data_IF_004864110389
#
_entry.id   IF_004864110389
#
_cell.length_a   1.000
_cell.length_b   1.000
_cell.length_c   1.000
_cell.angle_alpha   90.00
_cell.angle_beta   90.00
_cell.angle_gamma   90.00
#
_symmetry.space_group_name_H-M   'P 1'
#
loop_
_entity.id
_entity.type
_entity.pdbx_description
1 polymer ?
#
# COMPACT_ATOMS: atom_id res chain seq x y z
N UNK A 1 -4.29 -11.90 -17.50
CA UNK A 1 -3.71 -11.15 -16.47
C UNK A 1 -5.09 -10.69 -15.29
N UNK A 2 -4.85 -11.30 -14.08
CA UNK A 2 -5.93 -10.72 -13.42
C UNK A 2 -5.96 -8.89 -13.27
N UNK A 3 -6.97 -8.13 -13.15
CA UNK A 3 -6.68 -7.05 -13.33
C UNK A 3 -6.00 -6.49 -11.57
N UNK A 4 -5.28 -5.86 -11.56
CA UNK A 4 -4.66 -5.49 -10.52
C UNK A 4 -5.61 -4.23 -10.15
N UNK A 5 -6.76 -4.51 -8.95
CA UNK A 5 -7.24 -2.96 -8.83
C UNK A 5 -6.72 -1.90 -7.87
N UNK A 6 -5.88 -2.07 -7.13
CA UNK A 6 -4.92 -1.30 -6.01
C UNK A 6 -3.72 -0.22 -7.29
N UNK A 7 -3.33 -1.04 -8.75
CA UNK A 7 -2.65 -0.33 -9.82
C UNK A 7 -3.75 0.57 -10.51
N UNK A 8 -4.63 0.23 -10.82
CA UNK A 8 -6.25 1.20 -11.63
C UNK A 8 -6.46 1.97 -10.77
N UNK A 9 -6.45 1.81 -9.53
CA UNK A 9 -7.25 3.02 -9.07
C UNK A 9 -6.05 4.03 -8.15
N UNK A 10 -4.73 3.87 -8.25
CA UNK A 10 -3.23 4.62 -7.85
C UNK A 10 -3.55 5.66 -8.96
N UNK A 11 -3.51 5.10 -9.98
CA UNK A 11 -3.56 6.27 -11.74
C UNK A 11 -4.83 7.38 -10.93
N UNK A 12 -6.10 6.45 -10.93
CA UNK A 12 -7.18 7.78 -10.66
C UNK A 12 -6.70 8.22 -9.49
N UNK A 13 -6.41 7.94 -8.73
CA UNK A 13 -6.26 8.81 -7.38
C UNK A 13 -5.10 10.08 -7.95
N UNK A 14 -4.02 9.50 -8.26
CA UNK A 14 -3.00 10.56 -8.57
C UNK A 14 -3.74 11.61 -9.77
N UNK A 15 -4.86 11.17 -10.50
CA UNK A 15 -5.20 12.12 -11.08
C UNK A 15 -5.80 12.99 -10.88
N UNK A 16 -7.21 12.61 -9.45
CA UNK A 16 -7.34 13.37 -8.88
C UNK A 16 -6.92 14.19 -7.85
N UNK A 17 -5.48 14.03 -7.42
CA UNK A 17 -4.75 14.50 -6.46
C UNK A 17 -4.22 15.67 -7.29
N UNK A 18 -3.63 15.43 -8.68
CA UNK A 18 -3.30 17.01 -9.34
C UNK A 18 -4.91 17.72 -9.66
N UNK A 19 -5.89 17.04 -9.72
CA UNK A 19 -6.92 18.34 -10.08
C UNK A 19 -7.12 18.87 -8.57
N UNK A 20 -7.34 18.40 -7.55
CA UNK A 20 -7.34 18.99 -6.32
C UNK A 20 -6.18 20.11 -6.04
N UNK A 21 -5.29 19.73 -6.42
CA UNK A 21 -3.89 20.90 -6.35
C UNK A 21 -4.40 21.24 -7.35
N UNK A 22 -4.94 21.71 -8.71
CA UNK A 22 -5.09 22.87 -9.96
C UNK A 22 -5.87 23.54 -8.91
N UNK A 23 -7.01 22.81 -8.28
CA UNK A 23 -8.37 23.50 -7.60
C UNK A 23 -7.84 24.51 -6.82
N UNK A 24 -7.03 23.92 -6.23
CA UNK A 24 -6.48 24.49 -4.55
C UNK A 24 -5.97 25.82 -5.20
N UNK A 25 -5.15 25.81 -6.21
CA UNK A 25 -4.06 26.39 -6.72
C UNK A 25 -4.58 27.75 -7.53
N UNK A 26 -5.74 27.88 -7.71
CA UNK A 26 -7.14 28.51 -8.49
C UNK A 26 -8.08 29.40 -7.72
N UNK A 27 -8.33 28.59 -6.41
CA UNK A 27 -8.98 29.28 -5.00
C UNK A 27 -10.21 28.66 -5.42
N UNK A 28 -10.84 27.51 -6.12
CA UNK A 28 -11.84 26.63 -6.75
C UNK A 28 -12.37 26.04 -5.61
N UNK A 29 -13.07 26.43 -4.59
CA UNK A 29 -13.93 25.45 -3.46
C UNK A 29 -14.74 24.23 -4.06
N UNK A 30 -15.37 24.66 -5.10
CA UNK A 30 -15.93 23.35 -5.62
C UNK A 30 -15.29 22.46 -6.48
N UNK A 31 -14.60 22.88 -7.29
CA UNK A 31 -13.49 22.40 -8.22
C UNK A 31 -12.67 21.18 -6.79
N UNK A 32 -12.48 21.41 -5.90
CA UNK A 32 -11.57 21.02 -4.28
C UNK A 32 -12.64 19.89 -3.98
N UNK A 33 -13.70 20.06 -4.08
CA UNK A 33 -14.89 19.31 -3.29
C UNK A 33 -14.95 17.87 -3.73
N UNK A 34 -15.30 18.47 -4.91
CA UNK A 34 -15.45 17.37 -6.46
C UNK A 34 -14.37 16.12 -6.18
N UNK A 35 -12.98 17.22 -6.28
CA UNK A 35 -11.96 15.84 -6.37
C UNK A 35 -12.50 14.84 -5.16
N UNK A 36 -12.83 15.83 -4.03
CA UNK A 36 -12.48 14.85 -2.58
C UNK A 36 -13.66 13.58 -2.56
N UNK A 37 -14.95 14.45 -3.13
CA UNK A 37 -15.94 13.17 -3.60
C UNK A 37 -15.83 11.76 -4.49
N UNK A 38 -15.08 12.50 -5.52
CA UNK A 38 -15.09 11.60 -6.26
C UNK A 38 -13.18 10.57 -5.20
N UNK A 39 -12.28 10.91 -5.24
CA UNK A 39 -11.69 9.81 -3.98
C UNK A 39 -12.58 8.82 -3.04
N UNK A 40 -13.56 9.27 -2.37
CA UNK A 40 -14.26 8.97 -1.80
C UNK A 40 -15.32 7.57 -2.18
N UNK A 41 -15.88 8.31 -3.09
CA UNK A 41 -16.47 7.12 -3.99
C UNK A 41 -15.89 5.78 -4.21
N UNK A 42 -14.02 5.93 -4.85
CA UNK A 42 -13.19 5.29 -5.43
C UNK A 42 -12.86 4.60 -4.25
N UNK A 43 -12.61 5.26 -3.20
CA UNK A 43 -12.45 4.57 -1.67
C UNK A 43 -13.26 3.34 -1.29
N UNK A 44 -14.96 3.86 -1.50
CA UNK A 44 -15.58 2.92 -1.00
C UNK A 44 -16.05 1.56 -2.10
N UNK A 45 -15.53 1.99 -3.48
CA UNK A 45 -15.65 1.24 -4.49
C UNK A 45 -14.29 -0.44 -3.73
N UNK A 46 -13.09 0.43 -3.63
CA UNK A 46 -12.66 -0.57 -2.90
C UNK A 46 -12.75 -1.35 -1.64
N UNK A 47 -13.32 -0.83 -1.06
CA UNK A 47 -14.14 -1.37 0.42
C UNK A 47 -14.39 -2.37 -0.07
N UNK A 48 -15.67 -2.52 -0.86
CA UNK A 48 -16.27 -3.86 -1.50
C UNK A 48 -15.67 -5.13 -2.14
N UNK A 49 -14.61 -4.50 -1.94
CA UNK A 49 -13.68 -5.92 -2.36
C UNK A 49 -13.09 -6.73 -1.05
N UNK A 50 -13.29 -6.35 -0.02
CA UNK A 50 -13.01 -7.21 0.79
C UNK A 50 -12.40 -6.07 2.43
N UNK A 51 -13.08 -6.62 3.69
CA UNK A 51 -12.12 -5.85 4.89
C UNK A 51 -11.00 -5.35 4.84
N UNK A 52 -9.78 -5.76 4.22
CA UNK A 52 -8.46 -5.40 4.15
C UNK A 52 -8.32 -4.67 3.09
N UNK A 53 -9.20 -4.66 1.71
CA UNK A 53 -8.46 -4.10 0.90
C UNK A 53 -8.47 -2.24 1.04
N UNK A 54 -8.89 -1.89 1.54
CA UNK A 54 -8.61 -0.28 1.53
C UNK A 54 -7.31 -0.19 2.36
N UNK A 55 -7.07 -1.25 3.37
CA UNK A 55 -5.92 -1.49 3.98
C UNK A 55 -4.24 -1.52 3.16
N UNK A 56 -4.64 -2.75 2.35
CA UNK A 56 -3.72 -2.56 1.30
C UNK A 56 -3.35 -1.44 0.06
N UNK A 57 -4.63 -1.30 -0.50
CA UNK A 57 -4.68 -0.19 -1.24
C UNK A 57 -3.44 1.03 -0.79
N UNK A 58 -3.98 1.69 0.46
CA UNK A 58 -2.84 2.10 0.88
C UNK A 58 -1.88 2.27 1.31
N UNK A 59 -1.48 1.04 1.39
CA UNK A 59 0.07 0.51 1.32
C UNK A 59 0.57 0.70 0.03
N UNK A 60 -0.22 0.04 -0.62
CA UNK A 60 0.48 0.09 -2.10
C UNK A 60 0.15 1.44 -2.58
N UNK A 61 -0.78 2.57 -2.41
CA UNK A 61 0.06 4.08 -2.56
C UNK A 61 1.07 4.46 -2.48
N UNK A 62 1.21 4.37 -0.66
CA UNK A 62 2.19 4.53 -0.13
C UNK A 62 3.34 4.35 -0.96
N UNK A 63 3.84 2.73 -1.26
CA UNK A 63 5.01 2.38 -1.54
C UNK A 63 5.28 2.90 -2.74
N UNK A 64 3.95 3.08 -3.40
CA UNK A 64 4.42 3.98 -5.24
C UNK A 64 4.86 4.80 -5.50
N UNK A 65 4.12 6.54 -4.07
CA UNK A 65 4.32 6.94 -3.93
C UNK A 65 6.38 7.95 -3.32
N UNK A 66 6.61 6.59 -2.53
CA UNK A 66 7.82 6.46 -1.60
C UNK A 66 8.65 5.96 -2.80
N UNK A 67 8.43 5.52 -4.24
CA UNK A 67 9.55 4.90 -5.11
C UNK A 67 9.41 3.30 -4.73
N UNK A 68 9.01 2.56 -3.99
CA UNK A 68 8.82 1.36 -4.00
C UNK A 68 8.42 0.19 -4.81
N UNK A 69 9.45 -0.99 -5.00
CA UNK A 69 8.29 -2.07 -6.41
C UNK A 69 7.65 -2.54 -5.84
N UNK A 70 7.64 -2.77 -4.46
CA UNK A 70 6.33 -3.79 -3.75
C UNK A 70 5.59 -2.91 -2.51
N UNK A 71 4.57 -3.51 -2.45
CA UNK A 71 3.54 -3.13 -1.45
C UNK A 71 4.80 -3.20 0.07
N UNK A 72 4.08 -2.39 0.94
CA UNK A 72 5.64 -2.44 1.68
C UNK A 72 4.26 -2.97 3.08
N UNK A 73 4.64 -4.13 3.93
CA UNK A 73 3.52 -3.81 5.44
C UNK A 73 5.01 -3.33 6.51
N UNK A 74 4.54 -2.20 6.66
CA UNK A 74 6.23 -0.98 7.77
C UNK A 74 5.16 -1.18 8.82
N UNK A 75 3.37 -1.37 9.07
CA UNK A 75 2.88 -1.32 10.53
C UNK A 75 2.62 -2.38 11.00
N UNK A 76 2.05 -2.56 12.05
CA UNK A 76 1.54 -3.87 13.06
C UNK A 76 0.78 -4.55 12.04
N UNK A 77 0.39 -6.07 11.29
CA UNK A 77 0.00 -7.08 11.38
C UNK A 77 -0.15 -8.13 12.02
N UNK A 78 -1.91 -7.83 12.68
CA UNK A 78 -2.18 -9.02 13.66
C UNK A 78 -2.63 -10.25 13.30
N UNK A 79 -1.74 -11.37 13.69
CA UNK A 79 -2.06 -12.51 13.68
C UNK A 79 -2.95 -13.05 13.08
N UNK A 80 -4.67 -12.50 13.62
CA UNK A 80 -5.90 -12.82 13.04
C UNK A 80 -5.95 -12.27 11.80
N UNK A 81 -5.50 -11.22 10.79
CA UNK A 81 -5.65 -10.31 9.93
C UNK A 81 -4.82 -11.10 8.47
N UNK A 82 -3.53 -11.93 8.76
CA UNK A 82 -2.35 -12.45 8.25
C UNK A 82 -3.37 -13.51 6.88
N UNK A 83 -4.25 -14.22 7.13
CA UNK A 83 -4.81 -14.78 6.25
C UNK A 83 -5.59 -14.67 5.06
N UNK A 84 -6.65 -13.17 6.41
CA UNK A 84 -6.84 -12.60 5.30
C UNK A 84 -5.78 -11.63 4.38
N UNK A 85 -5.35 -10.71 4.48
CA UNK A 85 -4.14 -9.85 3.79
C UNK A 85 -3.48 -10.90 2.88
N UNK A 86 -3.01 -11.69 2.71
CA UNK A 86 -2.74 -12.88 2.01
C UNK A 86 -3.29 -13.20 0.62
N UNK A 87 -4.33 -13.32 1.09
CA UNK A 87 -5.82 -13.94 0.25
C UNK A 87 -5.98 -12.50 -0.71
N UNK A 88 -6.33 -11.57 0.36
CA UNK A 88 -6.38 -10.53 -0.97
C UNK A 88 -5.26 -9.80 -1.53
N UNK A 89 -4.18 -9.82 -1.33
CA UNK A 89 -3.04 -9.53 -2.16
C UNK A 89 -2.71 -10.27 -3.30
N UNK A 90 -3.55 -12.11 -3.13
CA UNK A 90 -3.62 -12.99 -4.13
C UNK A 90 -4.50 -13.00 -5.35
N UNK A 91 -5.97 -12.28 -4.57
CA UNK A 91 -6.67 -12.26 -5.49
C UNK A 91 -6.71 -11.20 -7.00
N UNK A 92 -5.95 -9.84 -5.90
CA UNK A 92 -5.77 -8.76 -6.64
C UNK A 92 -4.16 -8.53 -7.63
N UNK A 93 -3.66 -10.18 -7.54
CA UNK A 93 -2.48 -10.38 -8.49
C UNK A 93 -1.49 -9.82 -8.00
N UNK A 94 -1.47 -9.48 -6.74
CA UNK A 94 0.25 -9.21 -6.46
C UNK A 94 0.73 -10.45 -5.75
N UNK A 95 1.94 -10.58 -6.44
CA UNK A 95 2.99 -11.64 -6.26
C UNK A 95 4.22 -12.07 -5.01
N UNK A 96 4.59 -10.35 -5.28
CA UNK A 96 5.54 -10.13 -4.32
C UNK A 96 4.88 -9.19 -3.02
N UNK A 97 5.57 -8.68 -1.65
CA UNK A 97 5.27 -7.55 -1.19
C UNK A 97 6.68 -7.92 -0.27
N UNK A 98 7.01 -6.60 0.96
CA UNK A 98 7.65 -6.82 1.75
C UNK A 98 7.13 -6.32 2.90
N UNK A 99 7.89 -6.72 4.00
CA UNK A 99 7.83 -6.23 5.49
C UNK A 99 8.74 -5.76 6.49
N UNK A 100 8.77 -4.67 6.70
CA UNK A 100 9.82 -3.89 7.15
C UNK A 100 9.35 -3.15 8.69
N UNK A 101 8.35 -3.31 8.95
CA UNK A 101 7.64 -3.09 10.75
C UNK A 101 8.08 -4.09 11.72
N UNK A 102 8.76 -2.89 12.59
CA UNK A 102 9.86 -2.79 13.72
C UNK A 102 9.66 -3.66 14.97
N UNK A 103 8.41 -3.66 15.04
CA UNK A 103 7.45 -4.01 16.36
C UNK A 103 7.67 -5.29 16.98
N UNK A 104 7.54 -5.75 18.31
CA UNK A 104 8.27 -6.87 19.03
C UNK A 104 7.88 -8.45 18.01
N UNK A 105 6.83 -8.34 17.65
CA UNK A 105 6.12 -9.79 17.50
C UNK A 105 6.73 -9.96 15.48
N UNK A 106 7.02 -9.21 14.86
CA UNK A 106 7.27 -9.24 13.40
C UNK A 106 7.89 -10.14 12.92
N UNK A 107 8.95 -11.01 13.59
CA UNK A 107 9.04 -12.66 13.65
C UNK A 107 8.55 -13.46 13.34
N UNK A 108 7.22 -13.45 14.28
CA UNK A 108 5.84 -14.38 14.34
C UNK A 108 5.03 -13.95 13.16
N UNK A 109 4.97 -12.73 13.15
CA UNK A 109 4.39 -12.43 11.58
C UNK A 109 4.65 -12.79 10.86
N UNK A 110 5.73 -13.00 10.62
CA UNK A 110 6.72 -13.14 9.32
C UNK A 110 6.54 -14.71 9.30
N UNK A 111 7.22 -15.61 10.44
CA UNK A 111 6.33 -17.06 10.55
C UNK A 111 4.98 -17.36 10.02
N UNK A 112 3.87 -16.41 10.09
CA UNK A 112 2.29 -17.06 10.12
C UNK A 112 2.54 -16.04 8.36
N UNK A 113 3.29 -15.99 7.94
CA UNK A 113 3.13 -15.25 6.34
C UNK A 113 3.54 -16.76 5.58
N UNK A 114 4.65 -17.56 5.94
CA UNK A 114 5.06 -18.69 5.62
C UNK A 114 3.66 -19.72 5.59
N UNK A 115 3.03 -19.50 6.88
CA UNK A 115 2.17 -20.54 7.01
C UNK A 115 0.69 -20.62 6.00
N UNK A 116 0.90 -19.21 5.65
CA UNK A 116 0.10 -18.99 4.66
C UNK A 116 -0.26 -18.95 3.03
N UNK A 117 1.38 -19.63 2.65
CA UNK A 117 1.71 -20.29 1.41
C UNK A 117 2.69 -19.15 1.16
N UNK A 118 3.55 -17.97 1.43
CA UNK A 118 4.00 -16.78 1.20
C UNK A 118 5.78 -17.42 1.55
N UNK A 119 6.31 -17.31 0.80
CA UNK A 119 7.45 -17.62 0.58
C UNK A 119 8.82 -16.22 1.02
N UNK A 120 9.33 -16.25 2.03
CA UNK A 120 10.75 -15.55 2.63
C UNK A 120 11.62 -15.67 1.29
N UNK A 121 12.40 -14.95 0.46
CA UNK A 121 13.19 -15.04 -0.48
C UNK A 121 14.32 -14.49 -0.19
N UNK A 122 14.33 -13.23 1.08
CA UNK A 122 15.66 -12.83 1.58
C UNK A 122 15.61 -11.36 2.31
N UNK A 123 16.66 -10.48 2.52
CA UNK A 123 16.42 -9.02 2.70
C UNK A 123 16.50 -8.30 1.91
N UNK A 124 15.57 -7.43 2.08
CA UNK A 124 15.98 -6.03 0.95
C UNK A 124 16.36 -4.66 1.39
N UNK A 125 16.53 -3.65 0.82
CA UNK A 125 16.57 -2.24 1.32
C UNK A 125 15.23 -1.71 0.49
N UNK A 126 14.44 -0.82 1.30
CA UNK A 126 13.28 -0.20 0.21
C UNK A 126 13.46 1.46 1.03
N UNK A 127 12.47 2.06 0.52
CA UNK A 127 12.55 3.25 1.33
C UNK A 127 11.67 3.16 1.98
N UNK A 128 11.67 4.00 2.99
CA UNK A 128 10.76 4.20 4.27
C UNK A 128 9.57 5.06 3.87
N UNK A 129 8.49 5.51 4.62
CA UNK A 129 7.83 6.29 4.22
C UNK A 129 8.09 7.73 4.87
N UNK A 130 8.81 7.85 5.21
CA UNK A 130 9.29 9.03 5.83
C UNK A 130 10.72 9.42 4.61
N UNK A 131 11.01 10.95 4.80
CA UNK A 131 11.78 11.82 3.94
C UNK A 131 12.82 11.67 5.08
N UNK A 132 14.06 12.19 4.70
CA UNK A 132 14.85 12.45 5.48
C UNK A 132 15.30 14.18 5.77
N UNK A 133 15.78 14.70 7.06
CA UNK A 133 15.35 15.88 7.17
C UNK A 133 15.87 16.85 6.43
N UNK A 134 15.29 17.84 5.88
CA UNK A 134 15.77 19.25 4.85
C UNK A 134 15.90 18.11 3.45
N UNK A 135 15.34 16.56 3.23
CA UNK A 135 15.29 16.66 1.77
C UNK A 135 14.25 16.51 1.10
N UNK A 136 14.05 16.32 -0.14
CA UNK A 136 12.82 15.24 -0.82
C UNK A 136 13.64 13.54 -1.16
N UNK A 137 14.57 13.28 -0.26
CA UNK A 137 14.68 11.85 -0.12
C UNK A 137 14.16 10.73 0.84
N UNK A 138 13.89 9.77 0.28
CA UNK A 138 13.50 8.94 1.36
C UNK A 138 14.55 8.28 2.53
N UNK A 139 14.15 8.25 3.29
CA UNK A 139 14.54 7.39 4.37
C UNK A 139 15.03 6.07 4.25
N UNK A 140 16.28 5.21 3.72
CA UNK A 140 15.96 3.49 3.96
C UNK A 140 15.81 2.71 4.65
N UNK A 141 14.92 1.64 4.72
CA UNK A 141 14.39 1.03 5.43
C UNK A 141 14.80 -0.76 4.79
N UNK A 142 15.08 -1.91 6.07
CA UNK A 142 15.21 -3.03 5.48
C UNK A 142 13.86 -3.44 5.82
N UNK A 143 13.58 -4.35 4.96
CA UNK A 143 12.47 -5.81 5.18
C UNK A 143 12.73 -6.71 4.49
N UNK A 144 11.85 -7.74 4.76
CA UNK A 144 11.48 -8.80 4.50
C UNK A 144 11.22 -9.08 2.71
N UNK A 145 11.52 -9.53 2.31
CA UNK A 145 10.68 -10.07 0.58
C UNK A 145 9.97 -11.39 0.69
N UNK A 146 8.78 -11.28 0.15
CA UNK A 146 7.99 -12.53 0.11
C UNK A 146 7.45 -12.84 -1.25
N UNK A 147 7.51 -13.66 -1.57
CA UNK A 147 6.84 -14.12 -2.78
C UNK A 147 5.13 -14.97 -2.06
N UNK A 148 4.20 -14.46 -2.91
CA UNK A 148 3.29 -15.69 -2.94
C UNK A 148 2.81 -16.76 -3.67
N UNK A 149 2.60 -17.46 -3.37
CA UNK A 149 1.96 -19.02 -3.88
C UNK A 149 0.70 -18.86 -4.45
#
# INVERSE_FOLDING_TARGET
MKNNIFAETYTQVQELKKQYNAAKAAEDEAGMQAARDAYNLLMDGISTAGESSIRIYRLYEEARDCGNEYIDFNEVVWDKDVAGMVAALRENGITHFTFSSSWSGAVDTAWLFTQNGCRLEGLVEINSPHKAFGSDEYEKAHGYLFSIG
#
